data_IF_015773392907
#
_entry.id   IF_015773392907
#
_cell.length_a   1.000
_cell.length_b   1.000
_cell.length_c   1.000
_cell.angle_alpha   90.00
_cell.angle_beta   90.00
_cell.angle_gamma   90.00
#
_symmetry.space_group_name_H-M   'P 1'
#
loop_
_entity.id
_entity.type
_entity.pdbx_description
1 polymer ?
#
# COMPACT_ATOMS: atom_id res chain seq x y z
N UNK A 1 -9.23 4.21 2.77
CA UNK A 1 -10.77 4.68 2.72
C UNK A 1 -10.38 5.86 4.02
N UNK A 2 -11.95 6.99 4.10
CA UNK A 2 -11.63 7.82 4.75
C UNK A 2 -12.96 7.69 5.13
N UNK A 3 -12.71 8.32 7.06
CA UNK A 3 -11.76 8.62 7.30
C UNK A 3 -10.52 7.87 8.65
N UNK A 4 -9.72 8.55 8.62
CA UNK A 4 -8.61 7.49 9.23
C UNK A 4 -9.10 6.22 10.62
N UNK A 5 -9.56 7.01 11.19
CA UNK A 5 -9.96 7.01 12.87
C UNK A 5 -11.50 5.66 12.67
N UNK A 6 -11.77 5.30 11.56
CA UNK A 6 -12.56 4.24 11.58
C UNK A 6 -12.00 2.94 10.21
N UNK A 7 -11.16 3.75 9.76
CA UNK A 7 -10.80 2.90 8.07
C UNK A 7 -10.59 1.26 8.58
N UNK A 8 -10.31 1.24 9.87
CA UNK A 8 -10.00 -0.74 10.33
C UNK A 8 -11.14 -1.19 10.98
N UNK A 9 -12.40 0.07 10.33
CA UNK A 9 -13.70 -0.78 10.81
C UNK A 9 -14.79 -1.64 9.36
N UNK A 10 -13.79 -1.28 8.13
CA UNK A 10 -14.09 -1.74 6.90
C UNK A 10 -13.62 -2.61 6.48
N UNK A 11 -13.66 -3.71 6.30
CA UNK A 11 -13.17 -5.05 6.08
C UNK A 11 -11.79 -5.10 4.70
N UNK A 12 -12.51 -4.37 3.81
CA UNK A 12 -11.29 -3.83 2.80
C UNK A 12 -9.84 -3.18 3.48
N UNK A 13 -9.96 -2.54 4.88
CA UNK A 13 -8.53 -2.20 5.30
C UNK A 13 -8.14 -3.56 5.58
N UNK A 14 -8.07 -4.59 5.76
CA UNK A 14 -7.08 -5.72 5.52
C UNK A 14 -6.57 -6.11 4.56
N UNK A 15 -7.16 -6.20 3.34
CA UNK A 15 -6.53 -6.27 2.49
C UNK A 15 -5.95 -5.33 1.50
N UNK A 16 -6.32 -4.00 1.80
CA UNK A 16 -5.49 -3.03 0.95
C UNK A 16 -3.76 -3.49 2.25
N UNK A 17 -4.34 -2.93 3.40
CA UNK A 17 -2.86 -2.93 3.86
C UNK A 17 -1.89 -4.40 3.64
N UNK A 18 -2.64 -5.74 3.54
CA UNK A 18 -1.74 -6.59 3.12
C UNK A 18 -1.48 -6.31 2.03
N UNK A 19 -1.68 -5.68 0.85
CA UNK A 19 -1.17 -5.29 -0.47
C UNK A 19 -0.17 -4.19 0.10
N UNK A 20 -0.07 -3.12 0.57
CA UNK A 20 0.75 -2.85 1.15
C UNK A 20 1.96 -3.04 1.94
N UNK A 21 1.85 -4.04 2.48
CA UNK A 21 2.76 -4.97 3.10
C UNK A 21 3.48 -5.75 2.16
N UNK A 22 2.87 -6.51 1.42
CA UNK A 22 3.51 -6.94 -0.06
C UNK A 22 4.44 -6.24 -0.54
N UNK A 23 4.11 -4.70 -0.91
CA UNK A 23 4.83 -3.88 -1.67
C UNK A 23 6.12 -3.64 -0.75
N UNK A 24 6.25 -3.49 0.51
CA UNK A 24 7.30 -3.41 1.81
C UNK A 24 7.82 -4.36 1.34
N UNK A 25 7.64 -5.64 1.61
CA UNK A 25 8.35 -6.80 1.72
C UNK A 25 9.27 -7.02 0.71
N UNK A 26 8.64 -6.43 -0.98
CA UNK A 26 9.34 -6.62 -2.22
C UNK A 26 10.06 -5.45 -2.32
N UNK A 27 9.99 -4.51 -1.63
CA UNK A 27 11.41 -3.17 -1.58
C UNK A 27 12.64 -3.98 -0.55
N UNK A 28 11.61 -4.51 0.25
CA UNK A 28 13.03 -5.30 1.57
C UNK A 28 13.75 -6.54 0.55
N UNK A 29 13.26 -7.11 -0.15
CA UNK A 29 13.84 -8.24 -1.24
C UNK A 29 14.40 -7.75 -1.55
N UNK A 30 14.53 -6.42 -2.51
CA UNK A 30 15.26 -5.90 -3.78
C UNK A 30 16.74 -5.11 -3.04
N UNK A 31 16.06 -4.51 -1.75
CA UNK A 31 17.44 -3.27 -1.34
C UNK A 31 17.89 -3.65 -0.25
N UNK A 32 17.83 -4.73 0.51
CA UNK A 32 17.90 -5.12 1.92
C UNK A 32 18.68 -6.74 2.06
N UNK A 33 19.96 -6.88 2.28
CA UNK A 33 20.23 -8.09 3.07
C UNK A 33 19.62 -8.86 4.15
N UNK A 34 19.20 -10.20 3.94
CA UNK A 34 18.55 -10.41 5.49
C UNK A 34 18.47 -9.71 6.74
N UNK A 35 20.29 -9.63 6.85
CA UNK A 35 20.67 -9.20 8.17
C UNK A 35 20.03 -7.99 8.25
N UNK A 36 19.94 -6.59 7.44
CA UNK A 36 19.67 -5.27 7.13
C UNK A 36 18.97 -5.15 7.72
N UNK A 37 17.26 -5.94 6.94
CA UNK A 37 16.04 -6.05 7.29
C UNK A 37 15.71 -6.13 8.36
N UNK A 38 16.23 -6.32 9.58
CA UNK A 38 15.77 -6.51 10.65
C UNK A 38 16.41 -5.62 11.38
N UNK A 39 16.99 -4.61 10.89
CA UNK A 39 17.98 -3.36 12.00
C UNK A 39 17.61 -2.03 11.16
N UNK A 40 17.11 -1.99 9.95
CA UNK A 40 17.17 -0.46 9.28
C UNK A 40 16.32 -0.05 9.10
N UNK A 41 15.65 0.61 10.51
CA UNK A 41 14.40 1.46 11.13
C UNK A 41 14.64 2.90 10.43
N UNK A 42 13.63 3.50 10.36
CA UNK A 42 14.04 5.24 10.21
C UNK A 42 14.75 5.47 11.35
N UNK A 43 15.14 6.70 11.60
CA UNK A 43 16.11 7.26 12.80
C UNK A 43 14.80 8.21 13.36
N UNK A 44 14.45 8.14 14.32
CA UNK A 44 14.04 8.66 15.78
C UNK A 44 14.53 10.38 15.45
N UNK A 45 13.40 10.87 14.54
CA UNK A 45 13.38 12.41 14.48
C UNK A 45 11.60 12.69 15.20
N UNK A 46 12.01 13.67 16.07
CA UNK A 46 10.56 13.89 17.01
C UNK A 46 10.08 15.16 16.31
N UNK A 47 10.77 15.99 15.14
CA UNK A 47 9.96 17.11 14.43
C UNK A 47 9.82 16.59 12.69
N UNK A 48 9.63 14.88 12.82
CA UNK A 48 9.14 14.27 11.72
C UNK A 48 7.67 13.94 12.10
N UNK A 49 7.63 12.98 13.28
CA UNK A 49 6.99 11.45 13.23
C UNK A 49 7.06 11.91 15.43
N UNK A 50 5.67 11.48 15.54
CA UNK A 50 5.71 11.25 17.48
C UNK A 50 6.93 10.51 17.79
N UNK A 51 6.70 10.41 18.94
CA UNK A 51 7.41 9.34 19.68
C UNK A 51 6.90 7.71 19.69
N UNK A 52 5.80 7.80 19.33
CA UNK A 52 4.80 6.18 19.37
C UNK A 52 5.49 5.46 18.10
N UNK A 53 6.16 6.27 17.14
CA UNK A 53 6.73 5.56 15.63
C UNK A 53 8.23 5.59 16.10
N UNK A 54 8.83 5.47 16.89
CA UNK A 54 10.03 5.47 17.02
C UNK A 54 10.03 3.73 17.48
N UNK A 55 11.33 3.46 17.03
CA UNK A 55 12.01 2.18 16.71
C UNK A 55 11.79 1.14 17.81
N UNK A 56 11.84 1.89 19.32
CA UNK A 56 12.13 0.96 20.48
C UNK A 56 10.73 1.73 21.23
N UNK A 57 10.04 2.41 20.49
CA UNK A 57 8.54 2.36 21.12
C UNK A 57 7.73 1.28 21.58
N UNK A 58 6.98 1.06 22.13
CA UNK A 58 5.64 0.25 22.29
C UNK A 58 4.86 0.00 21.31
N UNK A 59 4.44 -0.81 20.67
CA UNK A 59 3.76 -1.16 19.52
C UNK A 59 2.49 -1.35 20.10
N UNK A 60 1.41 -0.16 20.13
CA UNK A 60 0.06 -0.95 20.91
C UNK A 60 -0.68 -0.85 19.58
N UNK A 61 -1.89 -2.08 20.80
CA UNK A 61 -1.87 -2.56 21.67
C UNK A 61 -1.14 -3.32 22.17
N UNK A 62 -0.31 -4.60 21.28
CA UNK A 62 0.60 -5.46 21.20
C UNK A 62 1.65 -4.96 22.93
N UNK A 63 2.19 -5.84 23.14
CA UNK A 63 3.51 -6.18 24.02
C UNK A 63 5.10 -6.28 23.39
N UNK A 64 4.94 -5.23 22.23
CA UNK A 64 6.29 -5.70 21.44
C UNK A 64 7.00 -4.34 21.25
N UNK A 65 8.09 -4.27 20.76
CA UNK A 65 8.52 -2.64 19.94
C UNK A 65 8.46 -2.71 19.09
N UNK A 66 8.33 -1.50 18.42
CA UNK A 66 8.31 -1.18 17.11
C UNK A 66 9.30 -1.40 15.41
N UNK A 67 9.93 -1.78 16.75
CA UNK A 67 11.29 -2.44 15.71
C UNK A 67 11.49 -3.93 15.09
N UNK A 68 10.36 -4.75 16.01
CA UNK A 68 10.35 -5.84 16.21
C UNK A 68 9.33 -6.39 14.81
N UNK A 69 8.56 -5.14 14.16
CA UNK A 69 7.62 -5.58 13.17
C UNK A 69 8.71 -5.48 11.72
N UNK A 70 10.28 -5.81 11.94
CA UNK A 70 10.99 -5.62 11.07
C UNK A 70 11.17 -7.11 10.70
N UNK A 71 11.07 -8.57 12.03
CA UNK A 71 11.43 -9.44 12.16
C UNK A 71 11.51 -10.53 11.08
N UNK A 72 12.20 -10.96 9.43
CA UNK A 72 12.14 -12.09 9.03
C UNK A 72 10.87 -13.09 9.65
N UNK A 73 11.03 -13.41 10.77
CA UNK A 73 10.16 -14.77 11.42
C UNK A 73 8.56 -14.60 10.92
N UNK A 74 8.06 -13.84 10.20
CA UNK A 74 7.07 -13.19 9.74
C UNK A 74 6.86 -14.18 8.69
N UNK A 75 7.75 -13.34 7.87
CA UNK A 75 7.70 -14.25 6.79
C UNK A 75 8.23 -15.64 6.32
N UNK A 76 9.17 -15.82 7.05
CA UNK A 76 9.33 -17.52 7.63
C UNK A 76 8.51 -18.38 8.00
N UNK A 77 7.75 -17.98 9.20
CA UNK A 77 7.16 -18.89 9.65
C UNK A 77 5.70 -18.66 9.99
N UNK A 78 4.79 -17.62 9.68
CA UNK A 78 3.48 -16.63 9.86
C UNK A 78 2.48 -16.47 8.11
N UNK A 79 3.28 -16.20 7.64
CA UNK A 79 2.70 -15.79 6.47
C UNK A 79 3.69 -15.55 5.00
N UNK A 80 3.23 -16.38 3.98
CA UNK A 80 4.04 -15.67 2.44
C UNK A 80 2.93 -14.99 1.52
N UNK A 81 3.61 -14.36 0.64
CA UNK A 81 2.97 -13.59 -0.03
C UNK A 81 2.62 -14.83 -1.55
N UNK A 82 1.39 -14.19 -1.90
CA UNK A 82 1.22 -15.16 -3.17
C UNK A 82 2.16 -13.94 -4.72
N UNK A 83 2.89 -14.76 -5.46
CA UNK A 83 2.86 -13.56 -6.66
C UNK A 83 1.86 -13.23 -7.13
N UNK A 84 2.32 -11.80 -7.77
CA UNK A 84 0.82 -10.72 -8.17
C UNK A 84 1.12 -11.87 -9.58
N UNK A 85 -0.75 -11.61 -10.34
CA UNK A 85 -1.06 -11.85 -11.72
C UNK A 85 0.11 -11.55 -12.21
N UNK A 86 0.73 -11.97 -13.43
CA UNK A 86 1.39 -11.22 -14.46
C UNK A 86 0.65 -12.12 -15.54
N UNK A 87 0.96 -11.49 -16.64
CA UNK A 87 0.27 -11.47 -18.41
C UNK A 87 1.40 -11.74 -18.96
N UNK A 88 0.95 -12.12 -20.49
CA UNK A 88 1.79 -11.66 -21.69
C UNK A 88 1.28 -11.61 -23.09
N UNK A 89 1.89 -11.70 -23.70
CA UNK A 89 1.09 -10.94 -25.31
C UNK A 89 0.26 -12.05 -25.87
N UNK A 90 0.51 -12.87 -25.23
CA UNK A 90 -0.86 -14.36 -25.74
C UNK A 90 -1.57 -14.71 -24.32
N UNK A 91 -1.53 -14.43 -23.08
CA UNK A 91 -1.97 -14.73 -22.34
C UNK A 91 -2.48 -13.58 -21.57
N UNK A 92 -3.83 -13.78 -20.46
CA UNK A 92 -4.13 -12.40 -20.27
C UNK A 92 -4.14 -12.68 -18.43
N UNK A 93 -4.28 -11.98 -17.27
CA UNK A 93 -4.62 -11.43 -16.21
C UNK A 93 -5.12 -12.62 -15.31
N UNK A 94 -6.22 -13.43 -16.21
CA UNK A 94 -7.00 -14.52 -15.72
C UNK A 94 -8.43 -13.84 -14.26
N UNK A 95 -8.16 -12.92 -14.50
CA UNK A 95 -9.21 -12.17 -13.52
C UNK A 95 -10.37 -10.82 -14.44
N UNK A 96 -11.41 -10.88 -13.88
CA UNK A 96 -12.74 -9.91 -14.22
C UNK A 96 -12.21 -8.34 -13.98
N UNK A 97 -11.21 -8.59 -12.89
CA UNK A 97 -11.34 -6.76 -12.62
C UNK A 97 -9.76 -6.11 -12.89
N UNK A 98 -9.36 -6.88 -13.72
CA UNK A 98 -7.29 -6.96 -14.59
C UNK A 98 -7.53 -7.09 -15.81
N UNK A 99 -6.99 -6.51 -16.27
CA UNK A 99 -7.00 -6.36 -18.12
C UNK A 99 -5.14 -6.44 -17.76
N UNK A 100 -4.41 -7.14 -19.16
CA UNK A 100 -3.39 -7.01 -19.42
C UNK A 100 -2.74 -5.68 -20.43
N UNK A 101 -2.09 -5.02 -19.56
CA UNK A 101 -1.45 -3.94 -20.40
C UNK A 101 -0.77 -3.84 -20.88
N UNK A 102 -0.83 -4.12 -22.99
CA UNK A 102 0.67 -4.24 -23.58
C UNK A 102 0.99 -3.44 -24.49
N UNK A 103 0.35 -2.01 -24.07
CA UNK A 103 0.82 -0.84 -25.06
C UNK A 103 2.36 -0.08 -24.30
N UNK A 104 2.64 -0.33 -23.42
CA UNK A 104 3.83 0.47 -22.85
C UNK A 104 5.26 -0.05 -22.34
N UNK A 105 5.36 -1.53 -23.09
CA UNK A 105 6.59 -2.15 -22.71
C UNK A 105 6.21 -3.72 -22.09
N UNK A 106 6.77 -4.05 -21.05
CA UNK A 106 6.81 -5.50 -20.80
C UNK A 106 5.25 -5.48 -20.11
N UNK A 107 4.41 -6.84 -20.56
CA UNK A 107 3.23 -6.92 -20.32
C UNK A 107 2.66 -7.26 -18.86
N UNK A 108 1.83 -6.14 -18.25
CA UNK A 108 1.74 -6.73 -17.05
C UNK A 108 0.03 -6.31 -16.88
N UNK A 109 -0.22 -6.78 -15.37
CA UNK A 109 -1.64 -6.44 -15.19
C UNK A 109 -2.05 -5.16 -14.56
N UNK A 110 -2.83 -4.96 -14.86
CA UNK A 110 -3.21 -3.35 -14.51
C UNK A 110 -5.02 -3.47 -14.07
N UNK A 111 -5.70 -3.02 -12.64
CA UNK A 111 -7.17 -2.88 -12.54
C UNK A 111 -7.85 -2.16 -13.80
N UNK A 112 -9.27 -2.65 -13.75
CA UNK A 112 -10.06 -2.41 -14.97
C UNK A 112 -10.47 -0.95 -14.23
N UNK A 113 -10.69 -0.09 -15.40
CA UNK A 113 -11.29 0.80 -15.46
C UNK A 113 -12.64 0.76 -15.21
N UNK A 114 -13.56 1.61 -14.28
CA UNK A 114 -14.53 1.67 -13.85
C UNK A 114 -15.25 2.54 -14.78
N UNK A 115 -17.03 1.97 -15.24
CA UNK A 115 -17.39 2.58 -15.92
C UNK A 115 -17.68 4.29 -15.75
N UNK A 116 -17.48 4.69 -17.31
CA UNK A 116 -17.74 6.33 -17.35
C UNK A 116 -16.05 6.79 -16.89
N UNK A 117 -14.84 6.04 -16.49
CA UNK A 117 -13.41 6.44 -16.38
C UNK A 117 -12.94 6.61 -17.53
N UNK A 118 -11.72 7.27 -17.46
CA UNK A 118 -11.13 7.12 -18.64
C UNK A 118 -10.20 6.24 -19.11
N UNK A 119 -9.95 6.28 -20.64
CA UNK A 119 -9.22 4.79 -20.94
C UNK A 119 -8.30 5.24 -22.09
N UNK A 120 -7.98 6.69 -22.47
CA UNK A 120 -6.97 7.01 -23.22
C UNK A 120 -5.40 6.46 -23.33
N UNK A 121 -5.63 5.63 -24.13
CA UNK A 121 -4.46 4.69 -24.76
C UNK A 121 -4.47 3.33 -24.12
N UNK A 122 -5.92 2.93 -23.87
CA UNK A 122 -5.82 2.01 -23.80
C UNK A 122 -7.60 0.93 -24.56
N UNK A 123 -7.02 2.47 -26.12
CA UNK A 123 -8.42 1.88 -26.86
C UNK A 123 -9.11 0.46 -27.27
N UNK A 124 -7.50 -0.23 -27.70
CA UNK A 124 -7.41 -1.62 -28.05
C UNK A 124 -7.27 -2.66 -27.18
N UNK A 125 -7.16 -2.33 -25.89
CA UNK A 125 -7.21 -3.67 -24.71
C UNK A 125 -8.26 -3.63 -24.02
N UNK A 126 -8.67 -4.61 -22.95
CA UNK A 126 -9.53 -5.14 -22.40
C UNK A 126 -9.73 -4.11 -21.53
N UNK A 127 -9.27 -2.65 -21.42
CA UNK A 127 -9.57 -1.78 -20.07
C UNK A 127 -10.76 -1.85 -19.30
N UNK A 128 -11.57 -1.30 -19.71
CA UNK A 128 -12.79 -1.31 -19.47
C UNK A 128 -14.07 -2.48 -18.50
N UNK A 129 -14.35 -2.09 -17.37
CA UNK A 129 -15.00 -2.88 -17.06
C UNK A 129 -16.27 -3.38 -17.06
N UNK A 130 -17.06 -3.82 -17.81
CA UNK A 130 -17.73 -4.38 -18.49
C UNK A 130 -18.46 -3.61 -19.65
N UNK A 131 -17.53 -3.04 -20.21
CA UNK A 131 -17.44 -1.92 -21.13
C UNK A 131 -16.34 -1.74 -22.43
N UNK A 132 -16.74 -1.06 -23.01
CA UNK A 132 -15.32 -0.88 -24.00
C UNK A 132 -14.63 0.65 -24.30
N UNK A 133 -13.74 1.10 -24.63
CA UNK A 133 -12.77 2.19 -24.64
C UNK A 133 -13.93 3.03 -25.80
N UNK A 134 -14.42 3.72 -25.93
CA UNK A 134 -15.46 4.96 -26.50
C UNK A 134 -14.93 6.43 -26.46
N UNK A 135 -14.30 7.04 -27.43
CA UNK A 135 -14.08 8.54 -27.35
C UNK A 135 -13.03 8.38 -26.03
N UNK A 136 -12.26 7.81 -25.69
CA UNK A 136 -11.62 8.29 -24.10
C UNK A 136 -12.05 7.60 -23.24
N UNK A 137 -13.38 6.80 -22.94
CA UNK A 137 -14.13 6.75 -21.68
C UNK A 137 -14.72 5.52 -21.57
N UNK A 138 -14.78 4.86 -20.92
CA UNK A 138 -15.50 3.66 -20.59
C UNK A 138 -16.67 3.28 -20.20
N UNK A 139 -17.54 2.54 -21.45
CA UNK A 139 -19.08 2.57 -22.24
C UNK A 139 -19.51 1.44 -21.79
N UNK A 140 -20.65 1.10 -21.87
CA UNK A 140 -21.22 -0.11 -21.67
C UNK A 140 -20.90 -0.57 -22.98
N UNK A 141 -20.34 -1.67 -23.00
CA UNK A 141 -20.11 -2.64 -24.65
C UNK A 141 -19.86 -4.14 -24.00
N UNK A 142 -19.37 -5.29 -25.01
CA UNK A 142 -18.51 -6.36 -24.85
C UNK A 142 -16.94 -5.74 -26.04
N UNK A 143 -16.00 -5.87 -25.35
CA UNK A 143 -14.90 -6.09 -25.71
C UNK A 143 -14.85 -7.43 -26.18
N UNK A 144 -14.87 -7.83 -27.65
CA UNK A 144 -14.79 -8.75 -28.25
C UNK A 144 -12.86 -9.78 -27.92
N UNK A 145 -12.91 -10.28 -26.92
CA UNK A 145 -11.40 -10.88 -26.39
C UNK A 145 -11.20 -12.06 -27.24
N UNK A 146 -10.23 -12.07 -28.29
CA UNK A 146 -9.80 -12.92 -28.82
C UNK A 146 -8.04 -13.92 -28.41
N UNK A 147 -8.33 -13.89 -27.06
CA UNK A 147 -6.82 -13.97 -26.01
C UNK A 147 -7.71 -14.87 -24.99
N UNK A 148 -6.75 -16.10 -25.26
CA UNK A 148 -6.94 -18.04 -24.01
C UNK A 148 -6.49 -17.22 -22.74
N UNK A 149 -7.31 -17.25 -21.91
CA UNK A 149 -7.40 -17.47 -20.10
C UNK A 149 -5.98 -18.21 -19.81
N UNK A 150 -5.30 -17.36 -19.65
CA UNK A 150 -4.30 -18.51 -18.85
C UNK A 150 -4.53 -19.48 -17.96
N UNK A 151 -3.47 -20.54 -18.61
CA UNK A 151 -3.61 -21.69 -17.63
C UNK A 151 -3.49 -21.51 -16.16
N UNK A 152 -4.38 -21.45 -15.53
CA UNK A 152 -4.70 -21.71 -13.88
C UNK A 152 -3.62 -23.11 -13.54
N UNK A 153 -2.63 -22.80 -13.31
CA UNK A 153 -1.86 -23.18 -12.34
C UNK A 153 -1.29 -22.49 -11.45
N UNK A 154 -1.70 -22.17 -10.79
CA UNK A 154 -1.08 -22.25 -9.05
C UNK A 154 -2.20 -22.40 -8.07
N UNK A 155 -2.96 -23.08 -7.44
CA UNK A 155 -3.92 -22.39 -6.04
C UNK A 155 -2.76 -22.50 -5.37
N UNK A 156 -2.02 -21.20 -4.55
CA UNK A 156 -1.49 -22.08 -3.50
C UNK A 156 -2.52 -22.54 -2.75
N UNK A 157 -2.19 -24.03 -2.24
CA UNK A 157 -2.92 -24.76 -0.79
C UNK A 157 -2.40 -23.70 0.09
N UNK A 158 -3.42 -22.68 0.46
CA UNK A 158 -3.85 -22.36 2.08
C UNK A 158 -4.04 -23.41 2.63
N UNK A 159 -2.90 -24.25 3.19
CA UNK A 159 -3.04 -25.03 4.23
C UNK A 159 -3.08 -24.52 5.50
N UNK A 160 -4.81 -24.95 5.96
CA UNK A 160 -5.19 -24.39 6.65
C UNK A 160 -3.67 -24.41 8.42
N UNK A 161 -3.76 -22.96 8.73
CA UNK A 161 -2.55 -23.15 9.50
C UNK A 161 -4.07 -24.00 10.89
N UNK A 162 -3.29 -24.52 11.43
CA UNK A 162 -3.50 -25.82 12.45
C UNK A 162 -4.46 -24.91 13.35
N UNK A 163 -5.43 -24.92 13.84
CA UNK A 163 -6.26 -24.93 15.05
C UNK A 163 -5.56 -24.86 16.02
N UNK A 164 -4.36 -23.79 16.76
CA UNK A 164 -3.77 -23.97 17.76
C UNK A 164 -3.47 -23.19 17.97
N UNK A 165 -3.50 -21.89 18.09
CA UNK A 165 -2.97 -20.50 18.58
C UNK A 165 -4.60 -20.07 19.71
N UNK A 166 -5.53 -20.64 20.06
CA UNK A 166 -6.55 -19.66 20.44
C UNK A 166 -6.78 -20.57 22.25
N UNK A 167 -6.06 -20.02 22.86
CA UNK A 167 -6.28 -21.20 23.99
C UNK A 167 -4.80 -20.64 25.30
N UNK A 168 -4.14 -19.05 25.07
CA UNK A 168 -3.36 -19.22 26.35
C UNK A 168 -3.37 -17.55 26.33
N UNK A 169 -4.23 -17.03 25.80
CA UNK A 169 -3.89 -15.91 26.26
C UNK A 169 -5.37 -14.67 26.83
N UNK A 170 -6.00 -15.65 27.51
CA UNK A 170 -7.31 -15.75 28.38
C UNK A 170 -7.21 -14.97 29.32
N UNK A 171 -5.78 -14.98 29.67
CA UNK A 171 -6.05 -14.68 31.34
C UNK A 171 -6.07 -13.23 31.90
N UNK A 172 -5.74 -12.28 31.30
CA UNK A 172 -5.18 -10.77 31.60
C UNK A 172 -6.41 -9.51 31.27
N UNK A 173 -7.70 -10.00 30.88
CA UNK A 173 -8.28 -8.74 30.61
C UNK A 173 -9.17 -8.75 31.83
N UNK A 174 -8.20 -7.12 32.95
CA UNK A 174 -9.08 -6.75 33.90
C UNK A 174 -9.60 -5.22 33.24
N UNK A 175 -11.18 -4.98 33.17
CA UNK A 175 -11.72 -3.94 32.83
C UNK A 175 -11.33 -2.74 33.82
N UNK A 176 -10.74 -2.11 33.47
CA UNK A 176 -10.88 -0.58 33.93
C UNK A 176 -11.13 0.36 32.98
N UNK A 177 -12.26 0.88 32.93
CA UNK A 177 -13.02 2.12 34.29
C UNK A 177 -12.19 3.20 33.39
N UNK A 178 -12.90 3.93 32.89
CA UNK A 178 -12.91 5.19 32.15
C UNK A 178 -12.34 6.51 32.61
N UNK A 179 -11.11 6.91 31.63
CA UNK A 179 -10.67 8.25 31.54
C UNK A 179 -10.77 8.61 30.54
N UNK A 180 -11.02 9.68 30.58
CA UNK A 180 -11.77 10.83 29.04
C UNK A 180 -10.61 11.49 28.87
N UNK A 181 -9.68 10.90 27.43
CA UNK A 181 -8.42 11.64 27.03
C UNK A 181 -8.49 12.61 26.25
N UNK A 182 -8.22 13.57 26.37
CA UNK A 182 -8.41 14.75 25.99
C UNK A 182 -8.06 14.63 24.02
N UNK A 183 -9.26 15.44 23.68
CA UNK A 183 -8.91 15.27 22.20
C UNK A 183 -7.60 16.18 21.47
N UNK A 184 -7.22 15.46 20.31
CA UNK A 184 -6.20 16.02 19.92
C UNK A 184 -6.64 16.75 18.77
N UNK A 185 -5.62 17.66 18.76
CA UNK A 185 -6.26 19.06 17.90
C UNK A 185 -6.02 18.21 16.83
N UNK A 186 -7.51 18.50 15.42
CA UNK A 186 -7.15 17.92 14.43
C UNK A 186 -6.25 18.76 13.67
N UNK A 187 -5.51 18.04 13.17
CA UNK A 187 -4.40 17.97 11.82
C UNK A 187 -5.13 18.04 10.69
N UNK A 188 -5.95 18.49 10.14
CA UNK A 188 -6.66 18.96 9.04
C UNK A 188 -5.66 18.71 7.35
N UNK A 189 -5.04 17.60 7.28
CA UNK A 189 -4.89 17.70 6.01
C UNK A 189 -5.76 17.65 4.82
N UNK A 190 -5.80 19.46 4.69
CA UNK A 190 -6.62 19.43 4.04
C UNK A 190 -6.22 20.09 2.67
N UNK A 191 -6.31 18.30 1.63
CA UNK A 191 -5.78 18.11 0.36
C UNK A 191 -7.21 19.43 -0.05
N UNK A 192 -6.63 20.30 0.01
CA UNK A 192 -7.64 21.36 -1.02
C UNK A 192 -7.08 21.64 -2.29
N UNK A 193 -7.62 21.02 -3.59
CA UNK A 193 -7.39 21.53 -4.40
C UNK A 193 -7.75 23.88 -5.12
N UNK A 194 -6.55 24.15 -5.15
CA UNK A 194 -6.88 25.51 -5.69
C UNK A 194 -6.78 26.55 -4.75
N UNK A 195 -5.36 27.08 -3.91
CA UNK A 195 -5.28 28.45 -4.18
C UNK A 195 -3.78 28.53 -3.43
N UNK A 196 -2.71 28.94 -4.50
CA UNK A 196 -1.65 29.79 -3.63
C UNK A 196 -0.72 29.45 -2.53
N UNK A 197 -0.70 28.50 -2.17
CA UNK A 197 0.12 28.67 -0.78
C UNK A 197 1.23 27.07 -0.98
N UNK A 198 2.51 27.92 -1.09
CA UNK A 198 3.73 26.80 -1.40
C UNK A 198 3.74 26.35 0.07
N UNK A 199 3.31 25.41 0.53
CA UNK A 199 3.22 24.59 2.08
C UNK A 199 4.21 23.50 1.56
N UNK A 200 4.21 22.74 2.71
CA UNK A 200 5.37 21.33 2.22
C UNK A 200 4.03 20.29 2.99
N UNK A 201 4.33 18.83 2.38
CA UNK A 201 3.55 17.72 2.69
C UNK A 201 3.88 17.08 3.81
N UNK A 202 4.98 17.44 3.56
CA UNK A 202 5.50 16.60 4.86
C UNK A 202 6.29 17.19 6.09
N UNK A 203 6.41 16.75 7.63
CA UNK A 203 7.16 17.45 8.88
C UNK A 203 8.62 17.71 8.44
N UNK A 204 8.88 16.69 7.62
CA UNK A 204 10.39 16.51 7.58
C UNK A 204 11.29 16.72 6.37
N UNK A 205 10.28 18.11 5.73
CA UNK A 205 11.28 18.50 4.35
C UNK A 205 12.07 19.42 4.63
N UNK A 206 11.82 20.11 5.64
CA UNK A 206 13.04 20.98 6.22
C UNK A 206 14.34 20.20 6.54
N UNK A 207 13.70 19.12 6.91
CA UNK A 207 15.05 18.37 7.38
C UNK A 207 15.83 17.82 6.03
N UNK A 208 14.40 17.06 5.25
CA UNK A 208 15.12 16.14 3.75
C UNK A 208 16.33 17.54 2.83
N UNK A 209 15.63 18.94 3.05
CA UNK A 209 16.21 19.66 2.00
C UNK A 209 17.33 19.91 2.73
N UNK A 210 17.79 20.18 3.72
CA UNK A 210 19.05 20.55 4.45
C UNK A 210 20.01 19.40 4.21
N UNK A 211 20.02 17.98 4.09
CA UNK A 211 20.21 16.96 3.95
C UNK A 211 20.35 16.97 2.22
N UNK A 212 20.09 17.65 1.63
CA UNK A 212 20.17 18.07 0.08
C UNK A 212 19.96 16.73 -0.53
N UNK A 213 18.34 16.55 -0.21
CA UNK A 213 17.76 15.82 -0.78
C UNK A 213 17.05 16.26 -1.96
N UNK A 214 16.96 17.66 -2.09
CA UNK A 214 16.13 18.30 -3.02
C UNK A 214 16.67 17.79 -4.98
N UNK A 215 17.71 18.11 -4.84
CA UNK A 215 18.82 17.59 -5.93
C UNK A 215 18.65 16.15 -5.77
N UNK A 216 18.68 15.09 -4.86
CA UNK A 216 19.23 13.55 -5.19
C UNK A 216 17.72 12.72 -5.20
N UNK A 217 16.50 13.30 -4.66
CA UNK A 217 15.42 12.90 -4.61
C UNK A 217 14.57 14.13 -5.54
N UNK A 218 14.41 14.72 -6.49
CA UNK A 218 13.77 15.32 -7.28
C UNK A 218 12.46 14.96 -7.37
N UNK A 219 11.88 14.36 -7.75
CA UNK A 219 10.57 13.32 -7.89
C UNK A 219 9.72 13.49 -6.67
N UNK A 220 10.67 13.68 -5.70
CA UNK A 220 9.61 13.26 -4.03
C UNK A 220 9.74 14.92 -4.26
N UNK A 221 10.53 15.20 -3.70
CA UNK A 221 10.94 16.63 -2.85
C UNK A 221 10.35 17.71 -3.90
N UNK A 222 10.54 17.59 -4.90
CA UNK A 222 9.98 18.90 -6.05
C UNK A 222 8.00 18.47 -5.77
N UNK A 223 7.19 17.27 -5.87
CA UNK A 223 5.87 17.17 -5.41
C UNK A 223 5.57 17.48 -3.67
N UNK A 224 5.92 16.92 -2.93
CA UNK A 224 5.40 16.94 -1.65
C UNK A 224 6.31 18.33 -0.49
N UNK A 225 7.58 18.41 -0.88
CA UNK A 225 8.44 19.51 -0.34
C UNK A 225 8.79 20.55 -1.06
N UNK A 226 7.57 21.40 -1.83
CA UNK A 226 7.73 22.05 -2.85
C UNK A 226 8.40 23.94 -2.11
N UNK A 227 7.90 23.58 -0.78
CA UNK A 227 8.38 25.26 0.00
C UNK A 227 9.73 25.19 0.56
N UNK A 228 10.44 23.73 1.06
CA UNK A 228 11.35 23.93 1.19
C UNK A 228 12.78 23.46 0.18
N UNK A 229 12.07 23.46 -0.91
CA UNK A 229 13.23 23.05 -2.23
C UNK A 229 13.24 24.14 -3.41
N UNK A 230 12.66 25.19 -3.19
CA UNK A 230 12.30 26.51 -3.79
C UNK A 230 11.39 26.28 -4.96
#
# INVERSE_FOLDING_TARGET
MKPPVTAANDPIFYFHHSFVDLIFEQWRQTHQNRWAREREFPPDIPQCSNSEHFAHALMRPFNILNINGLSNAYTDHMYSYAQRPTCTMQYDCGSLYLFCSRHNGVPHCVSKIRSNGQCVGYENEDACYQGICIDGFCRPGAFETTTTAAPQNATPSAQPASSGFISTLGGLIKRNGGQTVPIPTRNTWNSGAGNGNCFNDDPCCSLWASANECPHNIAYMSRYCKRSCG
#
